data_IF_559012610102
#
_entry.id   IF_559012610102
#
_cell.length_a   1.000
_cell.length_b   1.000
_cell.length_c   1.000
_cell.angle_alpha   90.00
_cell.angle_beta   90.00
_cell.angle_gamma   90.00
#
_symmetry.space_group_name_H-M   'P 1'
#
loop_
_entity.id
_entity.type
_entity.pdbx_description
1 polymer ?
#
# COMPACT_ATOMS: atom_id res chain seq x y z
N UNK A 1 -21.70 31.48 39.53
CA UNK A 1 -22.21 30.35 38.99
C UNK A 1 -21.91 31.12 37.80
N UNK A 2 -20.88 30.69 37.10
CA UNK A 2 -21.02 30.97 35.61
C UNK A 2 -20.99 29.44 34.72
N UNK A 3 -21.73 29.34 33.90
CA UNK A 3 -21.99 28.31 33.30
C UNK A 3 -21.15 27.91 32.38
N UNK A 4 -19.97 26.51 33.15
CA UNK A 4 -19.08 25.97 32.15
C UNK A 4 -19.76 25.65 30.59
N UNK A 5 -20.11 26.49 29.30
CA UNK A 5 -19.81 25.53 28.03
C UNK A 5 -19.02 24.85 28.16
N UNK A 6 -19.33 23.41 28.50
CA UNK A 6 -18.79 22.15 27.99
C UNK A 6 -19.42 22.33 26.36
N UNK A 7 -18.28 22.65 25.85
CA UNK A 7 -18.21 22.60 24.09
C UNK A 7 -18.05 20.97 23.69
N UNK A 8 -19.36 20.08 23.22
CA UNK A 8 -19.01 19.07 22.92
C UNK A 8 -17.44 18.98 21.95
N UNK A 9 -16.79 18.25 22.13
CA UNK A 9 -15.75 17.74 21.44
C UNK A 9 -16.26 17.81 19.93
N UNK A 10 -17.42 16.49 19.47
CA UNK A 10 -17.63 16.70 18.46
C UNK A 10 -18.05 18.00 18.02
N UNK A 11 -18.51 19.26 18.48
CA UNK A 11 -18.80 20.62 17.56
C UNK A 11 -17.46 20.97 17.30
N UNK A 12 -16.05 21.18 17.96
CA UNK A 12 -14.93 21.56 17.97
C UNK A 12 -14.35 20.81 16.37
N UNK A 13 -14.60 19.47 16.63
CA UNK A 13 -14.24 18.46 15.50
C UNK A 13 -15.33 18.66 13.60
N UNK A 14 -16.55 19.46 14.40
CA UNK A 14 -17.08 19.61 12.75
C UNK A 14 -16.79 21.44 12.57
N UNK A 15 -16.42 22.25 13.62
CA UNK A 15 -15.98 23.50 13.15
C UNK A 15 -14.60 23.21 12.33
N UNK A 16 -13.42 22.22 12.63
CA UNK A 16 -12.33 22.25 12.02
C UNK A 16 -12.93 21.58 10.80
N UNK A 17 -13.39 20.63 10.83
CA UNK A 17 -13.96 20.03 9.16
C UNK A 17 -14.15 20.65 8.11
N UNK A 18 -15.79 21.85 8.92
CA UNK A 18 -16.20 22.43 7.96
C UNK A 18 -15.35 24.09 8.01
N UNK A 19 -14.52 23.63 8.41
CA UNK A 19 -13.00 24.91 7.44
C UNK A 19 -11.88 24.74 6.77
N UNK A 20 -12.28 23.66 6.92
CA UNK A 20 -11.84 22.63 6.04
C UNK A 20 -11.98 22.28 4.89
N UNK A 21 -13.71 21.68 4.84
CA UNK A 21 -14.47 21.44 3.46
C UNK A 21 -14.77 22.36 3.05
N UNK A 22 -15.48 23.76 4.04
CA UNK A 22 -16.15 25.10 3.29
C UNK A 22 -15.12 25.70 1.70
N UNK A 23 -16.43 26.06 0.96
CA UNK A 23 -15.55 26.90 0.34
C UNK A 23 -15.17 28.66 0.90
N UNK A 24 -14.01 28.52 1.77
CA UNK A 24 -13.82 29.89 2.27
C UNK A 24 -12.49 29.94 1.67
N UNK A 25 -11.77 31.18 2.06
CA UNK A 25 -10.17 31.26 1.43
C UNK A 25 -9.27 31.15 3.02
N UNK A 26 -8.23 30.22 2.23
CA UNK A 26 -7.10 30.58 3.16
C UNK A 26 -7.17 30.93 4.29
N UNK A 27 -7.23 32.57 3.84
CA UNK A 27 -6.28 33.50 5.09
C UNK A 27 -8.18 32.95 6.01
N UNK A 28 -9.03 33.28 5.26
CA UNK A 28 -10.09 33.32 6.34
C UNK A 28 -9.64 31.87 7.41
N UNK A 29 -9.47 30.79 6.76
CA UNK A 29 -9.20 29.42 7.84
C UNK A 29 -8.08 29.79 8.77
N UNK A 30 -7.30 30.59 8.36
CA UNK A 30 -5.78 31.03 9.12
C UNK A 30 -7.01 31.89 10.56
N UNK A 31 -7.85 33.00 10.33
CA UNK A 31 -8.58 33.53 11.08
C UNK A 31 -9.39 32.79 11.93
N UNK A 32 -10.07 31.93 11.43
CA UNK A 32 -10.95 31.77 12.07
C UNK A 32 -10.43 30.38 13.28
N UNK A 33 -8.77 29.63 12.56
CA UNK A 33 -8.49 28.32 13.43
C UNK A 33 -7.88 29.23 15.06
N UNK A 34 -7.62 30.55 14.17
CA UNK A 34 -6.41 30.95 15.63
C UNK A 34 -7.58 32.09 16.69
N UNK A 35 -8.96 32.16 16.07
CA UNK A 35 -10.06 32.54 16.87
C UNK A 35 -10.52 31.45 17.76
N UNK A 36 -10.68 30.20 17.38
CA UNK A 36 -10.96 28.79 17.34
C UNK A 36 -10.07 28.90 18.98
N UNK A 37 -8.90 29.09 18.35
CA UNK A 37 -7.83 28.37 19.83
C UNK A 37 -7.91 29.25 20.78
N UNK A 38 -7.69 30.62 20.68
CA UNK A 38 -7.89 31.33 21.61
C UNK A 38 -9.20 31.34 22.70
N UNK A 39 -10.40 30.87 22.36
CA UNK A 39 -11.89 30.50 23.44
C UNK A 39 -10.87 29.15 23.60
N UNK A 40 -10.85 28.49 23.28
CA UNK A 40 -9.90 26.86 23.68
C UNK A 40 -9.08 27.61 24.62
N UNK A 41 -7.99 28.48 24.51
CA UNK A 41 -7.18 28.75 26.08
C UNK A 41 -8.08 29.23 26.97
N UNK A 42 -8.85 29.88 26.37
CA UNK A 42 -9.67 31.02 27.75
C UNK A 42 -10.77 30.10 28.08
N UNK A 43 -11.35 28.84 27.93
CA UNK A 43 -11.89 27.46 28.36
C UNK A 43 -11.05 26.40 29.17
N UNK A 44 -9.71 26.93 29.80
CA UNK A 44 -8.62 26.00 29.88
C UNK A 44 -8.63 24.29 29.09
N UNK A 45 -9.43 24.45 27.87
CA UNK A 45 -8.97 23.77 26.76
C UNK A 45 -7.54 23.52 26.38
N UNK A 46 -6.71 23.14 27.10
CA UNK A 46 -5.14 23.06 26.26
C UNK A 46 -5.17 22.50 25.56
N UNK A 47 -5.49 21.02 25.57
CA UNK A 47 -4.67 19.75 24.49
C UNK A 47 -5.43 20.11 23.32
N UNK A 48 -7.07 20.25 23.17
CA UNK A 48 -7.47 20.79 22.06
C UNK A 48 -6.93 22.54 21.02
N UNK A 49 -6.59 23.24 21.93
CA UNK A 49 -5.68 24.37 21.38
C UNK A 49 -4.54 24.14 20.96
N UNK A 50 -4.12 23.30 21.71
CA UNK A 50 -2.68 22.61 20.89
C UNK A 50 -2.53 21.87 19.42
N UNK A 51 -3.71 21.36 19.76
CA UNK A 51 -4.17 20.40 18.27
C UNK A 51 -4.41 21.06 17.21
N UNK A 52 -5.26 22.54 17.46
CA UNK A 52 -5.59 23.56 16.46
C UNK A 52 -4.48 24.07 16.16
N UNK A 53 -4.09 24.29 16.92
CA UNK A 53 -2.09 25.44 16.57
C UNK A 53 -1.42 24.60 15.77
N UNK A 54 -1.46 23.14 16.28
CA UNK A 54 -0.69 22.24 14.88
C UNK A 54 -1.08 22.43 13.84
N UNK A 55 -2.67 22.13 13.76
CA UNK A 55 -3.28 22.16 12.51
C UNK A 55 -2.77 23.49 11.80
N UNK A 56 -3.15 24.44 12.17
CA UNK A 56 -2.74 25.66 11.55
C UNK A 56 -1.33 25.36 11.29
N UNK A 57 -0.23 24.85 11.69
CA UNK A 57 0.96 24.87 11.52
C UNK A 57 1.26 23.58 10.19
N UNK A 58 -0.44 22.59 10.32
CA UNK A 58 -0.39 21.99 8.80
C UNK A 58 -0.61 22.95 7.45
N UNK A 59 -1.48 24.05 7.51
CA UNK A 59 -2.27 24.58 6.84
C UNK A 59 -0.99 25.26 5.91
N UNK A 60 -0.12 25.86 7.63
CA UNK A 60 0.73 26.94 6.86
C UNK A 60 2.18 26.40 6.05
N UNK A 61 2.15 25.21 6.49
CA UNK A 61 2.99 23.97 5.66
C UNK A 61 2.41 23.95 4.54
N UNK A 62 1.11 23.07 4.57
CA UNK A 62 0.62 22.72 3.15
C UNK A 62 1.21 24.19 1.83
N UNK A 63 1.02 25.16 2.55
CA UNK A 63 1.01 26.45 1.63
C UNK A 63 2.59 26.57 1.57
N UNK A 64 3.40 26.10 2.13
CA UNK A 64 4.92 26.14 2.01
C UNK A 64 5.39 25.25 0.61
N UNK A 65 4.53 23.69 0.92
CA UNK A 65 4.37 22.85 0.11
C UNK A 65 4.24 22.71 -1.45
N UNK A 66 3.28 23.72 -1.61
CA UNK A 66 2.19 23.97 -2.67
C UNK A 66 3.20 25.23 -3.82
N UNK A 67 4.07 25.66 -2.59
CA UNK A 67 4.83 26.78 -3.46
C UNK A 67 6.53 26.08 -3.53
N UNK A 68 6.54 24.90 -3.69
CA UNK A 68 7.81 24.02 -3.46
C UNK A 68 7.58 22.49 -4.34
N UNK A 69 7.25 22.91 -5.39
CA UNK A 69 6.72 22.08 -6.78
C UNK A 69 8.01 21.04 -6.63
N UNK A 70 9.26 21.61 -6.64
CA UNK A 70 10.31 21.33 -6.78
C UNK A 70 11.12 20.79 -5.80
N UNK A 71 10.53 19.89 -4.43
CA UNK A 71 11.10 18.68 -3.77
C UNK A 71 12.02 18.02 -4.50
N UNK A 72 13.13 17.83 -4.23
CA UNK A 72 14.57 17.09 -5.09
C UNK A 72 14.45 16.19 -4.55
N UNK A 73 13.47 14.85 -5.93
CA UNK A 73 13.35 13.69 -5.78
C UNK A 73 13.92 12.68 -6.66
N UNK A 74 15.58 12.76 -6.46
CA UNK A 74 16.46 12.40 -6.92
C UNK A 74 16.31 10.76 -6.26
N UNK A 75 15.50 10.52 -5.12
CA UNK A 75 15.37 9.17 -4.78
C UNK A 75 14.05 8.88 -4.35
N UNK A 76 13.01 9.99 -4.20
CA UNK A 76 11.30 9.40 -4.08
C UNK A 76 10.65 9.27 -5.44
N UNK A 77 9.83 8.31 -5.77
CA UNK A 77 9.29 8.38 -7.10
C UNK A 77 7.91 8.54 -6.48
N UNK A 78 7.43 9.82 -7.27
CA UNK A 78 6.02 9.74 -7.18
C UNK A 78 4.85 8.73 -7.77
N UNK A 79 4.36 7.88 -7.45
CA UNK A 79 3.44 7.38 -7.89
C UNK A 79 1.88 7.70 -8.14
N UNK A 80 1.57 7.87 -9.16
CA UNK A 80 0.34 8.05 -9.53
C UNK A 80 -0.43 6.80 -9.17
N UNK A 81 -1.44 7.35 -8.58
CA UNK A 81 -2.22 5.90 -7.31
C UNK A 81 -3.88 6.35 -8.54
N UNK A 82 -3.45 5.23 -9.99
CA UNK A 82 -4.71 5.33 -10.56
C UNK A 82 -5.33 4.41 -9.38
N UNK A 83 -7.04 4.14 -9.89
CA UNK A 83 -7.58 3.33 -9.12
C UNK A 83 -7.61 1.81 -10.21
N UNK A 84 -7.14 1.70 -9.27
CA UNK A 84 -6.98 -0.15 -9.18
C UNK A 84 -8.37 -0.64 -8.92
N UNK A 85 -9.21 -1.13 -9.75
CA UNK A 85 -10.58 -1.43 -9.65
C UNK A 85 -10.71 -2.04 -8.11
N UNK A 86 -11.73 -1.59 -7.30
CA UNK A 86 -12.32 -2.31 -6.12
C UNK A 86 -12.40 -4.12 -6.22
N UNK A 87 -11.64 -4.45 -5.49
CA UNK A 87 -12.02 -5.11 -4.28
C UNK A 87 -10.79 -6.16 -4.24
N UNK A 88 -9.99 -5.54 -3.27
CA UNK A 88 -9.05 -6.01 -2.14
C UNK A 88 -10.23 -6.32 -0.54
N UNK A 89 -9.61 -7.74 -0.40
CA UNK A 89 -10.74 -8.03 1.03
C UNK A 89 -11.38 -6.69 1.80
N UNK A 90 -12.52 -6.60 1.75
CA UNK A 90 -13.14 -5.45 2.07
C UNK A 90 -13.15 -4.48 3.14
N UNK A 91 -12.96 -5.73 4.65
CA UNK A 91 -13.06 -5.34 5.54
C UNK A 91 -11.75 -5.13 6.33
N UNK A 92 -10.80 -6.02 5.60
CA UNK A 92 -9.18 -5.51 6.19
C UNK A 92 -8.75 -3.95 5.42
N UNK A 93 -9.05 -3.17 4.02
CA UNK A 93 -9.29 -2.17 3.54
C UNK A 93 -9.32 -1.41 4.47
N UNK A 94 -10.57 -1.52 4.27
CA UNK A 94 -12.09 -0.28 4.91
C UNK A 94 -11.58 0.04 6.31
N UNK A 95 -11.17 -0.73 7.26
CA UNK A 95 -10.50 -0.18 8.76
C UNK A 95 -9.41 0.41 8.16
N UNK A 96 -8.54 0.46 7.56
CA UNK A 96 -7.19 0.50 7.43
C UNK A 96 -7.15 1.87 6.38
N UNK A 97 -8.52 2.30 5.60
CA UNK A 97 -9.11 3.53 5.24
C UNK A 97 -8.93 4.54 5.77
N UNK A 98 -10.01 4.03 7.15
CA UNK A 98 -10.80 4.79 8.21
C UNK A 98 -9.08 5.18 9.19
N UNK A 99 -8.73 4.05 9.27
CA UNK A 99 -7.32 4.84 10.26
C UNK A 99 -6.49 5.74 9.51
N UNK A 100 -6.69 5.80 8.31
CA UNK A 100 -5.29 6.74 7.46
C UNK A 100 -6.13 7.73 7.56
N UNK A 101 -7.42 7.91 6.97
CA UNK A 101 -8.61 9.28 6.73
C UNK A 101 -8.40 9.87 8.43
N UNK A 102 -8.22 9.11 9.51
CA UNK A 102 -8.64 9.80 11.15
C UNK A 102 -7.53 10.39 11.69
N UNK A 103 -7.27 11.62 10.50
CA UNK A 103 -5.66 12.66 11.50
C UNK A 103 -5.71 12.94 12.62
N UNK A 104 -6.92 12.32 13.25
CA UNK A 104 -6.84 12.73 14.81
C UNK A 104 -5.78 11.25 15.48
N UNK A 105 -5.96 9.97 14.72
CA UNK A 105 -5.19 9.13 15.36
C UNK A 105 -3.95 8.90 14.68
N UNK A 106 -3.30 9.52 13.12
CA UNK A 106 -2.39 9.45 12.61
C UNK A 106 -1.30 10.53 13.51
N UNK A 107 -1.83 11.47 14.02
CA UNK A 107 -1.35 12.73 14.71
C UNK A 107 -1.26 12.07 16.44
N UNK A 108 -2.30 11.46 16.91
CA UNK A 108 -1.70 10.84 18.28
C UNK A 108 -0.60 9.79 18.65
N UNK A 109 -0.26 9.22 16.87
CA UNK A 109 0.83 8.20 17.19
C UNK A 109 1.87 8.78 16.81
N UNK A 110 2.29 10.06 16.40
CA UNK A 110 3.04 10.65 16.44
C UNK A 110 3.61 10.20 14.78
N UNK A 111 2.95 10.00 14.16
CA UNK A 111 2.73 9.71 12.31
C UNK A 111 2.44 7.85 12.44
N UNK A 112 1.17 7.39 11.75
CA UNK A 112 0.99 6.12 11.36
C UNK A 112 2.25 5.16 10.70
N UNK A 113 2.51 4.50 11.50
CA UNK A 113 3.49 3.44 10.90
C UNK A 113 3.26 2.07 10.63
N UNK A 114 2.98 1.90 9.41
CA UNK A 114 2.41 0.38 9.41
C UNK A 114 3.47 -0.47 8.62
N UNK A 115 3.75 -1.64 9.18
CA UNK A 115 4.76 -2.92 8.78
C UNK A 115 3.68 -3.81 8.04
N UNK A 116 3.97 -4.01 6.69
CA UNK A 116 3.03 -4.99 5.67
C UNK A 116 4.22 -6.07 5.28
N UNK A 117 3.90 -7.36 5.69
CA UNK A 117 4.74 -8.50 5.23
C UNK A 117 4.44 -9.65 4.94
N UNK A 118 5.00 -10.78 4.09
CA UNK A 118 4.55 -11.71 3.57
C UNK A 118 5.02 -12.18 2.39
N UNK A 119 4.61 -13.93 1.85
CA UNK A 119 5.39 -14.27 0.68
C UNK A 119 5.69 -13.08 -0.60
N UNK A 120 6.52 -13.20 -1.45
CA UNK A 120 6.43 -12.73 -2.31
C UNK A 120 5.12 -12.99 -3.46
N UNK A 121 5.13 -11.86 -4.00
CA UNK A 121 3.32 -12.18 -4.89
C UNK A 121 2.12 -12.13 -4.15
N UNK A 122 2.12 -11.47 -3.13
CA UNK A 122 0.85 -11.65 -2.04
C UNK A 122 0.50 -9.89 -2.27
N UNK A 123 0.84 -9.33 -3.24
CA UNK A 123 -0.31 -7.79 -3.35
C UNK A 123 0.41 -6.67 -2.31
N UNK A 124 1.54 -6.78 -1.72
CA UNK A 124 1.65 -5.77 -0.71
C UNK A 124 1.60 -4.15 -1.09
N UNK A 125 2.49 -4.20 -2.24
CA UNK A 125 2.98 -3.36 -2.92
C UNK A 125 1.28 -2.76 -3.63
N UNK A 126 0.98 -3.32 -4.32
CA UNK A 126 -0.52 -2.69 -4.85
C UNK A 126 -1.71 -2.43 -3.42
N UNK A 127 -1.39 -3.36 -2.69
CA UNK A 127 -2.37 -2.91 -1.44
C UNK A 127 -2.36 -1.37 -0.73
N UNK A 128 -0.78 -1.22 -1.00
CA UNK A 128 -0.14 0.44 -0.94
C UNK A 128 -0.98 1.47 -1.56
N UNK A 129 -0.81 0.92 -2.98
CA UNK A 129 -0.95 2.26 -3.98
C UNK A 129 -2.43 2.47 -3.99
N UNK A 130 -3.48 0.91 -3.45
CA UNK A 130 -4.75 1.04 -3.57
C UNK A 130 -5.11 1.98 -2.73
N UNK A 131 -4.57 1.80 -1.03
CA UNK A 131 -4.90 2.54 -0.25
C UNK A 131 -4.67 4.00 -0.07
N UNK A 132 -3.49 4.28 -0.95
CA UNK A 132 -3.53 5.91 -1.43
C UNK A 132 -4.42 6.46 -2.13
N UNK A 133 -4.75 5.40 -3.05
CA UNK A 133 -6.23 5.94 -4.09
C UNK A 133 -7.16 5.80 -3.40
N UNK A 134 -7.90 5.01 -2.36
CA UNK A 134 -9.02 4.77 -1.65
C UNK A 134 -8.96 6.19 -0.87
N UNK A 135 -7.95 6.42 -0.42
CA UNK A 135 -7.60 8.07 1.23
C UNK A 135 -7.46 9.25 0.30
N UNK A 136 -7.20 8.80 -1.27
CA UNK A 136 -6.90 10.05 -1.98
C UNK A 136 -5.76 10.91 -1.79
N UNK A 137 -4.41 9.91 -1.17
CA UNK A 137 -3.38 11.04 -0.51
C UNK A 137 -2.34 10.31 -1.23
N UNK A 138 -1.45 11.59 -1.62
CA UNK A 138 0.04 10.90 -2.06
C UNK A 138 0.57 10.06 -2.32
N UNK A 139 1.29 9.23 -3.08
CA UNK A 139 1.91 8.16 -2.25
C UNK A 139 3.52 8.73 -2.95
N UNK A 140 4.06 8.48 -1.97
CA UNK A 140 5.86 8.67 -2.28
C UNK A 140 6.23 7.38 -2.26
N UNK A 141 7.44 6.72 -2.74
CA UNK A 141 7.99 5.49 -2.82
C UNK A 141 9.56 5.56 -3.09
N UNK A 142 9.69 5.03 -1.88
CA UNK A 142 11.36 4.54 -1.77
C UNK A 142 11.83 3.10 -1.92
N UNK A 143 12.24 2.30 -2.76
CA UNK A 143 13.19 1.25 -2.30
C UNK A 143 14.54 1.17 -1.28
N UNK A 144 14.24 0.64 -0.32
CA UNK A 144 15.16 0.48 0.84
C UNK A 144 16.85 0.37 0.26
N UNK A 145 16.41 -0.09 -0.54
CA UNK A 145 18.14 -0.24 -1.37
C UNK A 145 18.69 0.54 -2.00
N UNK A 146 18.09 1.72 -2.14
CA UNK A 146 18.58 3.01 -2.81
C UNK A 146 18.83 3.85 -1.93
N UNK A 147 19.09 3.63 -0.50
CA UNK A 147 19.39 4.13 0.63
C UNK A 147 20.92 3.65 0.87
N UNK A 148 20.98 2.49 1.01
CA UNK A 148 22.19 1.55 1.35
C UNK A 148 23.36 1.72 0.34
N UNK A 149 24.64 2.17 0.93
CA UNK A 149 25.86 2.58 0.44
C UNK A 149 26.59 1.69 0.83
N UNK A 150 28.20 1.35 -0.02
CA UNK A 150 29.05 0.59 0.46
C UNK A 150 30.32 1.29 1.02
N UNK A 151 29.85 2.65 0.93
CA UNK A 151 30.93 3.95 1.25
C UNK A 151 30.23 4.19 3.05
N UNK A 152 31.56 3.66 3.99
CA UNK A 152 31.27 4.30 5.06
C UNK A 152 30.32 5.33 5.87
N UNK A 153 29.55 5.82 6.49
CA UNK A 153 28.30 6.72 6.89
C UNK A 153 27.73 7.54 5.85
N UNK A 154 27.70 6.76 4.56
CA UNK A 154 26.96 7.39 3.58
C UNK A 154 25.83 6.67 3.61
N UNK A 155 25.29 5.66 4.46
CA UNK A 155 23.87 4.78 4.47
C UNK A 155 23.16 5.77 5.17
N UNK A 156 24.02 6.57 6.39
CA UNK A 156 23.50 6.88 7.63
C UNK A 156 22.55 8.26 6.59
N UNK A 157 23.84 8.73 6.24
CA UNK A 157 23.67 10.65 5.65
C UNK A 157 22.25 10.51 4.44
N UNK A 158 22.29 9.17 3.98
CA UNK A 158 20.59 9.09 3.24
C UNK A 158 19.59 8.52 3.66
N UNK A 159 19.85 8.43 5.29
CA UNK A 159 18.81 7.73 6.07
C UNK A 159 18.54 9.11 6.18
N UNK A 160 19.23 9.79 7.11
CA UNK A 160 19.01 11.35 7.25
C UNK A 160 18.10 11.92 6.61
N UNK A 161 18.91 12.54 4.85
CA UNK A 161 18.19 12.83 3.83
C UNK A 161 16.46 12.43 3.62
N UNK A 162 16.47 10.96 3.74
CA UNK A 162 15.39 10.64 3.47
C UNK A 162 14.39 11.20 4.12
N UNK A 163 14.50 10.98 5.70
CA UNK A 163 14.25 11.58 6.59
C UNK A 163 13.21 13.26 6.27
N UNK A 164 14.72 14.04 6.55
CA UNK A 164 14.33 15.18 5.45
C UNK A 164 13.67 15.64 4.55
N UNK A 165 13.57 14.51 3.84
CA UNK A 165 12.60 14.57 2.53
C UNK A 165 11.31 14.32 2.96
N UNK A 166 11.30 13.34 3.62
CA UNK A 166 9.60 12.56 4.38
C UNK A 166 9.27 14.14 4.77
N UNK A 167 10.31 14.96 5.82
CA UNK A 167 9.24 16.07 6.13
C UNK A 167 9.04 17.41 5.51
N UNK A 168 9.42 17.46 4.54
CA UNK A 168 8.88 18.20 3.80
C UNK A 168 7.99 17.66 2.65
N UNK A 169 7.98 15.99 2.49
CA UNK A 169 6.79 15.71 1.58
C UNK A 169 5.32 16.56 1.85
N UNK A 170 3.92 16.28 1.05
CA UNK A 170 2.63 16.74 1.78
C UNK A 170 2.33 16.24 2.76
N UNK A 171 1.75 16.99 3.48
CA UNK A 171 1.15 16.49 4.70
C UNK A 171 0.38 15.50 4.52
N UNK A 172 0.31 14.50 5.69
CA UNK A 172 -0.66 13.28 5.44
C UNK A 172 -0.69 12.35 3.92
N UNK A 173 0.64 12.34 3.38
CA UNK A 173 1.57 11.90 2.38
C UNK A 173 1.18 10.72 2.70
N UNK A 174 1.03 9.35 2.11
CA UNK A 174 1.96 8.12 2.13
C UNK A 174 3.28 7.85 1.66
N UNK A 175 4.22 7.21 2.76
CA UNK A 175 5.55 7.03 2.36
C UNK A 175 5.68 5.72 2.48
N UNK A 176 5.82 5.33 1.51
CA UNK A 176 6.12 3.18 0.97
C UNK A 176 7.74 3.42 1.14
N UNK A 177 8.49 2.50 1.66
CA UNK A 177 9.34 2.20 1.84
C UNK A 177 9.33 0.59 1.73
N UNK A 178 9.67 0.02 0.16
CA UNK A 178 9.85 -1.17 -0.32
C UNK A 178 10.85 -1.73 -0.13
N UNK A 179 10.86 -2.88 -0.23
CA UNK A 179 12.09 -3.84 -0.58
C UNK A 179 12.68 -3.65 1.01
N UNK A 180 11.67 -3.52 2.20
CA UNK A 180 12.62 -3.20 3.60
C UNK A 180 13.71 -4.04 4.01
N UNK A 181 13.61 -5.86 3.52
CA UNK A 181 14.78 -6.42 3.90
C UNK A 181 15.47 -6.24 3.09
N UNK A 182 16.22 -5.33 2.50
CA UNK A 182 17.20 -4.76 1.55
C UNK A 182 17.77 -4.21 2.18
N UNK A 183 17.66 -3.79 3.52
CA UNK A 183 18.14 -2.88 5.18
C UNK A 183 19.40 -4.13 5.38
N UNK A 184 19.32 -5.51 4.76
CA UNK A 184 19.97 -6.48 5.38
C UNK A 184 21.38 -6.93 4.64
N UNK A 185 21.33 -6.50 3.43
CA UNK A 185 22.15 -6.43 2.40
C UNK A 185 23.60 -6.55 2.77
N UNK A 186 24.40 -6.66 3.69
CA UNK A 186 25.40 -6.53 4.23
C UNK A 186 25.81 -8.15 5.24
N UNK A 187 24.83 -8.93 5.52
CA UNK A 187 24.69 -9.94 6.95
C UNK A 187 25.75 -10.97 6.98
N UNK A 188 26.37 -11.11 5.53
CA UNK A 188 27.24 -12.54 5.44
C UNK A 188 28.58 -12.39 5.86
N UNK A 189 28.51 -11.44 7.10
CA UNK A 189 29.92 -12.41 7.62
C UNK A 189 29.91 -11.36 9.09
N UNK A 190 29.83 -11.17 10.15
CA UNK A 190 30.52 -10.60 11.53
C UNK A 190 29.48 -9.00 11.18
N UNK A 191 28.68 -9.04 12.36
CA UNK A 191 27.66 -8.11 12.67
C UNK A 191 28.62 -6.98 13.07
N UNK A 192 28.67 -5.85 11.98
CA UNK A 192 29.11 -4.71 11.82
C UNK A 192 29.07 -3.79 12.43
N UNK A 193 29.88 -3.11 13.57
CA UNK A 193 28.88 -1.80 14.11
C UNK A 193 28.40 -0.96 13.38
N UNK A 194 28.70 -0.70 11.95
CA UNK A 194 28.04 0.25 10.72
C UNK A 194 26.46 -0.28 10.79
N UNK A 195 26.27 -1.74 11.05
CA UNK A 195 24.72 -2.23 10.91
C UNK A 195 24.18 -1.12 11.99
N UNK A 196 24.05 -1.65 12.96
CA UNK A 196 23.64 -1.48 14.19
C UNK A 196 24.04 0.28 14.40
N UNK A 197 24.82 0.92 13.72
CA UNK A 197 24.31 1.97 13.69
C UNK A 197 23.11 3.07 12.73
N UNK A 198 23.36 2.16 11.38
CA UNK A 198 22.38 2.62 10.14
C UNK A 198 21.07 2.01 11.32
N UNK A 199 20.76 1.28 11.64
CA UNK A 199 19.49 0.81 12.33
C UNK A 199 19.27 2.01 13.50
N UNK A 200 19.96 2.20 14.54
CA UNK A 200 19.75 3.07 15.05
C UNK A 200 19.40 4.77 14.67
N UNK A 201 20.15 5.10 13.49
CA UNK A 201 20.14 6.02 12.74
C UNK A 201 18.45 6.14 12.19
N UNK A 202 18.24 5.07 11.15
CA UNK A 202 16.95 4.77 11.14
C UNK A 202 15.70 4.90 12.18
N UNK A 203 15.75 4.20 13.41
CA UNK A 203 15.21 4.32 14.30
C UNK A 203 14.88 5.46 15.10
N UNK A 204 15.85 6.24 14.96
CA UNK A 204 15.76 7.72 15.73
C UNK A 204 14.86 8.60 15.10
N UNK A 205 14.79 8.13 13.41
CA UNK A 205 14.86 8.86 12.29
C UNK A 205 12.57 8.90 12.14
N UNK A 206 12.72 7.58 12.05
CA UNK A 206 11.02 6.83 12.61
C UNK A 206 10.60 7.73 13.82
N UNK A 207 11.24 7.84 15.01
CA UNK A 207 10.69 8.14 16.18
C UNK A 207 10.58 9.90 15.87
N UNK A 208 11.03 10.20 15.31
CA UNK A 208 11.18 12.18 15.43
C UNK A 208 10.54 12.39 13.75
N UNK A 209 9.31 11.36 13.03
CA UNK A 209 9.07 11.92 12.09
C UNK A 209 7.45 12.81 12.50
N UNK A 210 7.86 13.81 11.57
CA UNK A 210 6.57 14.76 11.65
C UNK A 210 5.19 13.99 11.92
N UNK A 211 4.31 14.65 13.14
CA UNK A 211 3.08 14.26 13.19
C UNK A 211 1.89 13.88 11.99
N UNK A 212 1.11 13.35 11.84
CA UNK A 212 0.47 13.28 10.52
C UNK A 212 1.17 12.62 9.46
N UNK A 213 2.20 11.94 9.60
CA UNK A 213 3.38 11.36 8.76
C UNK A 213 2.25 10.31 8.55
N UNK A 214 2.37 9.51 7.24
CA UNK A 214 2.04 8.13 7.31
C UNK A 214 3.36 7.37 6.63
N UNK A 215 4.03 6.54 6.86
CA UNK A 215 5.15 5.69 6.64
C UNK A 215 4.23 3.88 6.96
N UNK A 216 4.54 3.42 5.45
CA UNK A 216 4.70 2.00 5.50
C UNK A 216 5.89 1.15 4.64
N UNK A 217 6.17 1.00 5.50
CA UNK A 217 7.28 0.07 4.97
C UNK A 217 6.80 -1.83 4.51
N UNK A 218 7.23 -2.34 3.64
CA UNK A 218 6.86 -3.11 3.00
C UNK A 218 8.31 -4.45 3.26
N UNK A 219 7.79 -5.98 3.52
CA UNK A 219 9.19 -6.61 3.56
C UNK A 219 8.31 -8.35 3.21
N UNK A 220 9.36 -9.00 2.52
CA UNK A 220 9.23 -10.75 1.68
C UNK A 220 9.73 -11.55 2.91
N UNK A 221 10.68 -10.83 3.72
CA UNK A 221 11.41 -11.60 5.41
C UNK A 221 11.32 -11.16 6.26
N UNK A 222 10.20 -10.89 6.71
CA UNK A 222 9.98 -10.20 8.16
C UNK A 222 11.03 -10.75 9.04
N UNK A 223 11.66 -12.10 9.03
CA UNK A 223 12.44 -12.59 10.34
C UNK A 223 13.59 -11.69 10.37
N UNK A 224 14.37 -11.02 9.60
CA UNK A 224 15.59 -10.32 9.41
C UNK A 224 15.64 -9.18 9.61
N UNK A 225 14.44 -8.37 10.11
CA UNK A 225 13.79 -6.84 10.35
C UNK A 225 14.35 -6.82 12.05
N UNK A 226 14.92 -5.88 12.58
CA UNK A 226 15.88 -5.85 13.82
C UNK A 226 14.16 -5.65 14.47
N UNK A 227 14.44 -6.65 15.71
CA UNK A 227 13.03 -6.55 16.85
C UNK A 227 13.12 -4.95 16.84
N UNK A 228 14.37 -4.30 17.53
CA UNK A 228 14.17 -2.64 17.68
C UNK A 228 13.18 -1.86 16.80
N UNK A 229 13.36 -2.02 15.31
CA UNK A 229 12.67 -1.29 14.41
C UNK A 229 11.28 -1.60 14.54
N UNK A 230 11.37 -3.26 14.46
CA UNK A 230 9.53 -3.85 14.67
C UNK A 230 9.05 -3.20 15.62
N UNK A 231 9.00 -2.96 16.98
CA UNK A 231 8.41 -2.35 17.80
C UNK A 231 7.75 -0.77 17.83
N UNK A 232 9.00 0.03 16.40
CA UNK A 232 8.16 1.20 16.47
C UNK A 232 6.77 1.60 15.36
N UNK A 233 6.88 0.12 14.75
CA UNK A 233 5.64 -0.14 13.74
C UNK A 233 4.70 0.18 14.64
N UNK A 234 3.29 0.85 14.70
CA UNK A 234 2.16 1.04 15.31
C UNK A 234 1.41 -0.46 15.04
N UNK A 235 1.15 -1.13 14.15
CA UNK A 235 0.89 -1.66 12.96
C UNK A 235 1.50 -3.16 12.43
N UNK A 236 1.07 -4.01 12.34
CA UNK A 236 2.03 -5.06 11.57
C UNK A 236 0.90 -6.13 10.79
N UNK A 237 1.06 -5.97 9.88
CA UNK A 237 -0.16 -6.41 8.80
C UNK A 237 0.54 -7.70 8.04
N UNK A 238 0.28 -9.22 8.54
CA UNK A 238 0.51 -10.04 7.29
C UNK A 238 -0.19 -10.53 6.27
N UNK A 239 0.27 -10.53 4.95
CA UNK A 239 -0.38 -10.75 4.01
C UNK A 239 -0.32 -12.07 3.40
N UNK A 240 -1.03 -13.19 3.33
CA UNK A 240 -1.18 -14.00 3.83
C UNK A 240 -1.58 -14.72 2.30
N UNK A 241 -0.70 -16.13 1.61
CA UNK A 241 -1.54 -16.76 0.38
C UNK A 241 -2.92 -16.14 -0.19
N UNK A 242 -3.38 -16.16 -1.00
CA UNK A 242 -4.21 -15.98 -1.42
C UNK A 242 -5.49 -16.98 -2.09
N UNK A 243 -6.89 -17.12 -1.55
CA UNK A 243 -7.28 -17.91 -1.34
C UNK A 243 -7.93 -18.02 -2.90
N UNK A 244 -8.26 -19.87 -2.84
CA UNK A 244 -9.09 -19.62 -4.76
C UNK A 244 -10.06 -18.79 -4.56
N UNK A 245 -10.75 -18.67 -3.88
CA UNK A 245 -12.01 -17.76 -4.09
C UNK A 245 -11.61 -15.91 -4.03
N UNK A 246 -10.98 -15.58 -3.29
CA UNK A 246 -10.16 -14.19 -3.66
C UNK A 246 -9.23 -14.48 -4.71
N UNK A 247 -9.07 -15.26 -5.22
CA UNK A 247 -8.07 -16.00 -6.98
C UNK A 247 -9.23 -15.46 -8.06
N UNK A 248 -9.96 -16.23 -7.61
CA UNK A 248 -11.23 -15.96 -9.13
C UNK A 248 -11.45 -14.67 -9.07
N UNK A 249 -12.19 -14.07 -7.75
CA UNK A 249 -12.66 -12.68 -7.71
C UNK A 249 -11.84 -11.86 -8.44
N UNK A 250 -10.36 -11.82 -8.24
CA UNK A 250 -9.13 -11.19 -8.94
C UNK A 250 -8.97 -11.14 -10.35
N UNK A 251 -9.42 -12.30 -10.57
CA UNK A 251 -9.62 -12.70 -12.25
C UNK A 251 -10.19 -11.71 -12.81
N UNK A 252 -11.87 -12.20 -12.18
CA UNK A 252 -13.03 -11.27 -12.44
C UNK A 252 -12.85 -9.45 -12.74
N UNK A 253 -11.90 -8.91 -11.74
CA UNK A 253 -12.38 -7.90 -11.40
C UNK A 253 -11.24 -7.33 -12.17
N UNK A 254 -9.96 -7.65 -12.32
CA UNK A 254 -8.89 -6.92 -13.32
C UNK A 254 -8.89 -7.35 -14.62
N UNK A 255 -9.68 -8.43 -15.03
CA UNK A 255 -9.85 -9.18 -16.50
C UNK A 255 -10.58 -7.89 -17.59
N UNK A 256 -11.90 -7.49 -16.46
CA UNK A 256 -13.04 -6.35 -16.86
C UNK A 256 -12.16 -5.21 -16.96
N UNK A 257 -10.88 -4.43 -16.71
CA UNK A 257 -10.25 -3.81 -17.05
C UNK A 257 -9.69 -3.33 -18.59
N UNK A 258 -9.69 -5.09 -18.48
CA UNK A 258 -9.47 -4.73 -20.16
C UNK A 258 -10.04 -5.50 -21.27
N UNK A 259 -11.62 -5.47 -20.39
CA UNK A 259 -12.48 -6.55 -21.65
C UNK A 259 -12.00 -7.74 -21.73
N UNK A 260 -12.14 -9.01 -20.85
CA UNK A 260 -11.84 -10.23 -21.60
C UNK A 260 -12.96 -10.31 -20.10
N UNK A 261 -13.81 -11.81 -20.94
CA UNK A 261 -14.54 -12.45 -19.95
C UNK A 261 -13.89 -13.42 -19.54
N UNK A 262 -14.27 -13.68 -18.18
CA UNK A 262 -13.86 -14.75 -17.37
C UNK A 262 -15.07 -16.04 -17.26
N UNK A 263 -14.70 -17.08 -17.09
CA UNK A 263 -15.55 -18.48 -16.94
C UNK A 263 -14.57 -18.73 -15.31
N UNK A 264 -15.42 -18.24 -14.58
CA UNK A 264 -15.22 -18.63 -13.18
C UNK A 264 -14.79 -19.70 -12.93
N UNK A 265 -15.53 -20.77 -12.88
CA UNK A 265 -15.93 -22.28 -12.77
C UNK A 265 -14.49 -23.05 -13.35
N UNK A 266 -14.33 -22.33 -14.67
CA UNK A 266 -13.02 -22.98 -15.26
C UNK A 266 -11.43 -22.37 -14.99
N UNK A 267 -11.47 -21.12 -14.57
CA UNK A 267 -10.30 -20.14 -13.53
C UNK A 267 -10.49 -21.48 -11.91
N UNK A 268 -11.24 -21.84 -11.44
CA UNK A 268 -11.56 -22.60 -10.03
C UNK A 268 -10.55 -24.03 -10.44
N UNK A 269 -11.33 -24.73 -11.66
CA UNK A 269 -10.72 -25.79 -12.25
C UNK A 269 -9.37 -25.76 -12.58
N UNK A 270 -8.56 -24.66 -13.28
CA UNK A 270 -7.39 -24.57 -13.54
C UNK A 270 -6.68 -24.52 -12.33
N UNK A 271 -6.92 -23.59 -11.23
CA UNK A 271 -6.11 -23.19 -10.05
C UNK A 271 -5.67 -24.39 -9.09
N UNK A 272 -6.83 -25.12 -8.92
CA UNK A 272 -6.96 -26.85 -7.94
C UNK A 272 -5.98 -27.63 -8.73
N UNK A 273 -5.47 -27.53 -10.43
CA UNK A 273 -4.30 -28.54 -10.90
C UNK A 273 -3.02 -27.90 -9.68
N UNK A 274 -2.52 -26.89 -9.86
CA UNK A 274 -1.47 -26.56 -9.35
C UNK A 274 -1.67 -25.16 -7.94
N UNK A 275 -2.05 -25.83 -6.88
CA UNK A 275 -2.20 -24.75 -5.95
C UNK A 275 -1.34 -23.89 -5.24
N UNK A 276 -0.53 -24.59 -5.40
CA UNK A 276 1.17 -24.40 -4.34
C UNK A 276 1.45 -23.28 -5.24
N UNK A 277 1.04 -22.82 -6.39
CA UNK A 277 1.78 -21.83 -7.72
C UNK A 277 0.67 -20.34 -7.48
N UNK A 278 0.02 -20.17 -7.05
CA UNK A 278 -0.92 -19.38 -6.61
C UNK A 278 -0.52 -18.35 -5.79
N UNK A 279 -1.07 -16.84 -5.84
CA UNK A 279 -0.07 -15.86 -5.76
C UNK A 279 -1.09 -14.54 -6.40
N UNK A 280 -0.94 -13.62 -6.26
CA UNK A 280 -1.71 -12.29 -6.52
C UNK A 280 -0.88 -11.71 -8.05
N UNK A 281 0.38 -12.04 -7.77
CA UNK A 281 1.06 -11.55 -9.05
C UNK A 281 0.91 -12.51 -10.53
N UNK A 282 0.71 -13.74 -9.78
CA UNK A 282 -0.25 -14.58 -11.36
C UNK A 282 -1.07 -14.13 -12.33
N UNK A 283 -1.92 -12.96 -11.32
CA UNK A 283 -3.34 -12.54 -12.35
C UNK A 283 -2.73 -11.66 -12.79
N UNK A 284 -1.65 -10.64 -13.08
CA UNK A 284 -1.54 -9.49 -13.64
C UNK A 284 -0.21 -10.25 -14.97
N UNK A 285 0.26 -11.57 -14.46
CA UNK A 285 1.09 -12.17 -15.49
C UNK A 285 0.39 -12.87 -16.84
N UNK A 286 -0.86 -13.56 -16.18
CA UNK A 286 -1.61 -14.14 -16.98
C UNK A 286 -2.48 -13.24 -17.94
N UNK A 287 -3.09 -11.81 -17.49
CA UNK A 287 -3.71 -10.80 -18.08
C UNK A 287 -2.66 -10.57 -19.31
N UNK A 288 -1.35 -10.34 -18.55
CA UNK A 288 -0.05 -9.81 -19.68
C UNK A 288 -0.36 -10.64 -21.08
N UNK A 289 -0.31 -12.33 -20.67
CA UNK A 289 -0.05 -13.47 -21.50
C UNK A 289 -1.15 -13.36 -22.92
N UNK A 290 -2.70 -13.13 -21.99
CA UNK A 290 -3.82 -13.05 -22.39
C UNK A 290 -3.90 -11.56 -23.76
N UNK A 291 -3.42 -10.83 -23.47
CA UNK A 291 -3.55 -9.28 -24.33
C UNK A 291 -2.27 -9.83 -24.98
N UNK A 292 -1.02 -10.11 -25.02
CA UNK A 292 0.30 -10.26 -25.54
C UNK A 292 0.62 -11.68 -26.67
N UNK A 293 -1.03 -12.98 -26.38
CA UNK A 293 -0.75 -13.84 -27.09
C UNK A 293 -2.65 -13.99 -28.17
N UNK A 294 -3.38 -13.24 -27.64
CA UNK A 294 -4.53 -12.75 -27.80
C UNK A 294 -5.31 -14.19 -27.81
N UNK A 295 -5.26 -14.40 -26.21
CA UNK A 295 -5.84 -15.46 -25.69
C UNK A 295 -6.99 -15.31 -24.95
N UNK A 296 -7.83 -16.15 -24.66
CA UNK A 296 -8.51 -15.89 -23.66
C UNK A 296 -7.85 -16.60 -21.86
N UNK A 297 -8.90 -15.49 -20.71
CA UNK A 297 -7.77 -15.63 -19.36
C UNK A 297 -7.73 -17.08 -18.94
N UNK A 298 -8.83 -17.93 -19.57
CA UNK A 298 -8.27 -19.47 -19.09
C UNK A 298 -7.14 -20.22 -19.73
N UNK A 299 -7.21 -19.62 -21.36
CA UNK A 299 -5.72 -20.72 -21.85
C UNK A 299 -4.19 -19.31 -21.58
N UNK A 300 -4.51 -18.61 -21.08
CA UNK A 300 -3.14 -18.14 -20.87
C UNK A 300 -3.18 -18.38 -19.62
N UNK A 301 -4.02 -18.49 -18.82
CA UNK A 301 -3.77 -19.11 -17.18
C UNK A 301 -3.02 -20.61 -17.05
N UNK A 302 -3.88 -21.85 -18.16
CA UNK A 302 -3.32 -23.26 -18.28
C UNK A 302 -1.65 -22.70 -18.95
N UNK A 303 -1.71 -21.64 -19.81
CA UNK A 303 -0.36 -21.37 -20.36
C UNK A 303 1.08 -21.17 -19.20
N UNK A 304 0.53 -19.92 -18.93
CA UNK A 304 1.15 -19.89 -17.08
C UNK A 304 1.72 -21.07 -16.42
N UNK A 305 1.03 -21.95 -16.11
CA UNK A 305 1.15 -23.08 -15.14
C UNK A 305 1.75 -24.12 -15.98
N UNK A 306 2.48 -23.69 -17.05
CA UNK A 306 2.33 -24.82 -18.21
C UNK A 306 1.77 -26.34 -17.94
N UNK A 307 0.49 -26.49 -18.03
CA UNK A 307 -0.78 -27.58 -18.13
C UNK A 307 -0.59 -27.60 -19.60
N UNK A 308 -0.11 -29.26 -19.75
CA UNK A 308 -0.19 -30.28 -21.14
C UNK A 308 -2.10 -30.44 -21.24
N UNK A 309 -2.21 -30.61 -22.71
CA UNK A 309 -3.48 -31.37 -22.87
C UNK A 309 -3.85 -32.80 -21.75
N UNK A 310 -3.19 -33.53 -21.44
CA UNK A 310 -3.20 -34.44 -20.67
C UNK A 310 -3.68 -34.23 -19.32
N UNK A 311 -2.76 -33.37 -18.61
CA UNK A 311 -3.07 -32.64 -17.59
C UNK A 311 -4.38 -32.10 -17.55
N UNK A 312 -4.77 -31.57 -18.50
CA UNK A 312 -6.82 -31.13 -18.23
C UNK A 312 -7.27 -32.69 -18.97
N UNK A 313 -7.18 -33.42 -19.79
CA UNK A 313 -7.87 -34.97 -19.75
C UNK A 313 -7.88 -35.19 -18.90
N UNK A 314 -6.94 -35.80 -17.77
CA UNK A 314 -6.61 -36.67 -16.44
C UNK A 314 -7.94 -36.24 -15.58
N UNK A 315 -8.05 -34.75 -15.25
CA UNK A 315 -8.70 -34.10 -14.09
C UNK A 315 -10.41 -33.82 -14.64
N UNK A 316 -10.89 -34.56 -15.54
CA UNK A 316 -12.42 -34.54 -16.18
C UNK A 316 -12.75 -33.05 -16.70
N UNK A 317 -12.02 -32.73 -17.33
CA UNK A 317 -12.36 -31.41 -18.39
C UNK A 317 -13.25 -31.85 -19.30
N UNK A 318 -14.71 -31.10 -19.18
CA UNK A 318 -15.08 -31.50 -20.78
C UNK A 318 -14.48 -30.62 -21.76
N UNK A 319 -14.58 -31.73 -23.55
CA UNK A 319 -14.29 -31.27 -24.64
C UNK A 319 -14.36 -29.69 -24.67
N UNK A 320 -15.66 -28.90 -24.26
CA UNK A 320 -15.79 -27.63 -24.55
C UNK A 320 -14.76 -26.80 -23.66
N UNK A 321 -14.24 -27.35 -22.63
CA UNK A 321 -13.66 -26.64 -21.98
C UNK A 321 -11.97 -27.03 -22.04
N UNK A 322 -12.04 -28.13 -22.24
CA UNK A 322 -10.31 -28.14 -22.97
C UNK A 322 -10.28 -26.98 -24.80
N UNK A 323 -11.03 -27.61 -25.29
CA UNK A 323 -11.13 -26.25 -26.46
C UNK A 323 -11.26 -24.65 -26.04
N UNK A 324 -11.88 -24.61 -25.06
CA UNK A 324 -11.37 -22.78 -24.83
C UNK A 324 -10.04 -22.41 -23.85
N UNK A 325 -9.66 -23.24 -23.12
CA UNK A 325 -8.26 -23.21 -22.28
C UNK A 325 -7.04 -23.48 -24.25
N UNK A 326 -7.03 -24.46 -24.22
CA UNK A 326 -6.02 -24.79 -25.57
C UNK A 326 -6.19 -24.27 -27.00
N UNK A 327 -7.49 -23.48 -26.81
CA UNK A 327 -7.99 -23.01 -28.57
C UNK A 327 -7.94 -23.97 -29.28
N UNK A 328 -7.39 -25.35 -29.09
CA UNK A 328 -7.84 -26.40 -30.09
C UNK A 328 -9.13 -27.03 -30.42
N UNK A 329 -9.97 -26.64 -31.88
CA UNK A 329 -11.38 -27.16 -32.05
C UNK A 329 -11.47 -28.39 -31.24
N UNK A 330 -12.87 -28.61 -31.07
CA UNK A 330 -13.17 -30.08 -30.89
C UNK A 330 -13.14 -30.87 -31.77
N UNK A 331 -13.64 -30.85 -32.63
CA UNK A 331 -13.19 -31.68 -34.08
C UNK A 331 -11.59 -32.24 -33.74
N UNK A 332 -10.63 -31.70 -33.53
CA UNK A 332 -9.38 -31.92 -33.86
C UNK A 332 -9.06 -33.13 -32.42
N UNK A 333 -9.81 -32.60 -31.21
CA UNK A 333 -9.78 -32.65 -30.04
C UNK A 333 -10.42 -34.50 -29.90
N UNK A 334 -11.16 -35.06 -30.93
CA UNK A 334 -12.08 -36.06 -30.91
C UNK A 334 -10.97 -37.15 -31.71
N UNK A 335 -10.28 -36.35 -32.82
CA UNK A 335 -9.65 -37.23 -33.46
C UNK A 335 -8.40 -37.97 -32.52
N UNK A 336 -7.67 -36.74 -31.94
CA UNK A 336 -6.98 -37.42 -30.60
C UNK A 336 -6.92 -38.44 -29.92
N UNK A 337 -8.34 -38.11 -29.68
CA UNK A 337 -8.97 -39.27 -28.44
C UNK A 337 -8.84 -40.72 -29.36
N UNK A 338 -9.46 -40.95 -30.65
CA UNK A 338 -9.73 -42.30 -30.93
C UNK A 338 -8.36 -42.75 -31.34
N UNK A 339 -7.23 -42.28 -31.48
CA UNK A 339 -5.96 -42.56 -31.94
C UNK A 339 -5.30 -43.26 -30.66
N UNK A 340 -5.35 -43.11 -29.44
CA UNK A 340 -4.79 -43.76 -28.45
C UNK A 340 -3.44 -42.92 -28.02
N UNK A 341 -3.10 -41.94 -28.30
CA UNK A 341 -2.16 -40.93 -27.54
C UNK A 341 -2.57 -40.32 -26.42
#
# INVERSE_FOLDING_TARGET
MERLIQIDPKILLKLAEFVQEGNITERQKKILFNQISEVLQENNMRKESIYIKDLLGHIAYAKVLKEADEIDTTKFQFLKSELLSEELPKQRLGRLVEIINNDHVVYKFNGLKIFIYGKPGTGKTSLVQTLAAATKKHLYSVSASNIISSRLGETQKNIDKLFEEIKEAHYGSIILVDEFDSLLGSRDREINDEYYRMIGTFNKNLDKLPKGSIVIAISNKPSFIDDSTLRRFNLKIEMNEISLDDLVKTFVCRAKDFNFEVDENLINKIAQLKYDDLNYSLVENVISIALLEEKSIEGAFAKFLNLSLDDLKNKKFTLREIEKVSGISRSTLQRKRKDGE
#
